data_IF_076415866453
#
_entry.id   IF_076415866453
#
_cell.length_a   1.000
_cell.length_b   1.000
_cell.length_c   1.000
_cell.angle_alpha   90.00
_cell.angle_beta   90.00
_cell.angle_gamma   90.00
#
_symmetry.space_group_name_H-M   'P 1'
#
loop_
_entity.id
_entity.type
_entity.pdbx_description
1 polymer ?
#
# COMPACT_ATOMS: atom_id res chain seq x y z
N UNK A 1 13.61 2.17 -11.48
CA UNK A 1 12.69 0.84 -10.58
C UNK A 1 11.59 0.76 -11.35
N UNK A 2 10.78 -0.58 -11.41
CA UNK A 2 9.86 -0.42 -11.98
C UNK A 2 8.98 -1.52 -11.11
N UNK A 3 7.44 -1.34 -10.86
CA UNK A 3 7.07 -2.20 -10.01
C UNK A 3 5.56 -2.35 -10.83
N UNK A 4 5.73 -3.67 -11.69
CA UNK A 4 4.07 -3.49 -12.44
C UNK A 4 3.43 -4.49 -11.63
N UNK A 5 2.04 -3.83 -11.03
CA UNK A 5 1.48 -5.20 -10.62
C UNK A 5 -0.32 -4.67 -10.81
N UNK A 6 -0.83 -5.97 -10.80
CA UNK A 6 -2.21 -5.96 -11.20
C UNK A 6 -3.56 -5.11 -10.30
N UNK A 7 -4.27 -4.68 -10.78
CA UNK A 7 -4.42 -3.58 -9.80
C UNK A 7 -5.79 -4.26 -8.86
N UNK A 8 -6.36 -5.50 -9.14
CA UNK A 8 -6.72 -6.24 -8.29
C UNK A 8 -6.18 -6.96 -7.14
N UNK A 9 -5.09 -7.36 -7.50
CA UNK A 9 -3.97 -8.02 -6.30
C UNK A 9 -3.86 -6.88 -5.37
N UNK A 10 -3.69 -5.80 -5.92
CA UNK A 10 -3.22 -4.64 -5.13
C UNK A 10 -4.40 -3.83 -3.83
N UNK A 11 -5.70 -4.11 -4.70
CA UNK A 11 -6.69 -3.26 -4.38
C UNK A 11 -6.90 -3.77 -3.22
N UNK A 12 -7.50 -5.12 -2.85
CA UNK A 12 -7.80 -5.91 -1.57
C UNK A 12 -6.59 -5.60 -0.24
N UNK A 13 -5.45 -5.93 -0.39
CA UNK A 13 -4.78 -6.11 0.63
C UNK A 13 -4.81 -4.48 0.82
N UNK A 14 -4.39 -3.41 -0.16
CA UNK A 14 -4.28 -1.74 0.66
C UNK A 14 -5.62 -1.20 1.35
N UNK A 15 -6.68 -1.92 0.87
CA UNK A 15 -7.98 -1.17 1.65
C UNK A 15 -8.35 -1.87 2.56
N UNK A 16 -7.54 -3.38 2.69
CA UNK A 16 -7.31 -3.46 4.47
C UNK A 16 -6.44 -3.06 5.28
N UNK A 17 -5.34 -2.71 4.83
CA UNK A 17 -4.50 -2.04 5.37
C UNK A 17 -4.78 -0.69 5.87
N UNK A 18 -5.59 0.05 4.59
CA UNK A 18 -6.08 1.83 4.81
C UNK A 18 -6.90 1.43 6.17
N UNK A 19 -7.85 0.46 6.14
CA UNK A 19 -8.87 0.39 7.29
C UNK A 19 -8.66 0.70 8.57
N UNK A 20 -7.34 0.65 9.07
CA UNK A 20 -6.75 1.33 10.64
C UNK A 20 -6.23 2.74 10.28
N UNK A 21 -6.34 3.34 9.30
CA UNK A 21 -5.85 4.33 9.01
C UNK A 21 -6.69 5.75 9.52
N UNK A 22 -6.93 6.34 10.61
CA UNK A 22 -7.70 7.36 10.81
C UNK A 22 -7.60 8.96 10.19
N UNK A 23 -8.89 9.04 10.23
CA UNK A 23 -8.89 10.04 9.42
C UNK A 23 -8.00 11.85 9.95
N UNK A 24 -8.38 11.86 11.52
CA UNK A 24 -7.53 13.39 11.94
C UNK A 24 -6.57 12.57 13.15
N UNK A 25 -5.02 12.42 12.28
CA UNK A 25 -4.17 12.58 13.44
C UNK A 25 -3.62 13.50 13.38
N UNK A 26 -2.93 14.24 14.90
CA UNK A 26 -2.11 15.06 15.32
C UNK A 26 -0.68 14.62 15.07
N UNK A 27 -0.39 13.61 14.40
CA UNK A 27 1.07 13.21 13.65
C UNK A 27 0.47 13.13 12.33
N UNK A 28 1.44 13.87 11.47
CA UNK A 28 0.97 12.90 10.09
C UNK A 28 1.30 12.00 9.45
N UNK A 29 2.27 11.42 9.60
CA UNK A 29 2.90 10.42 9.79
C UNK A 29 2.03 9.35 9.60
N UNK A 30 1.29 9.01 10.66
CA UNK A 30 0.24 7.98 11.09
C UNK A 30 -1.24 8.16 9.69
N UNK A 31 -1.10 8.96 9.15
CA UNK A 31 -1.63 8.87 7.83
C UNK A 31 -1.00 8.39 6.30
N UNK A 32 -0.01 7.65 6.32
CA UNK A 32 0.48 6.85 5.54
C UNK A 32 0.52 5.34 5.89
N UNK A 33 1.29 4.76 4.69
CA UNK A 33 1.10 3.44 5.01
C UNK A 33 2.23 3.27 4.80
N UNK A 34 3.38 2.64 5.03
CA UNK A 34 4.50 2.12 4.87
C UNK A 34 4.51 1.27 3.87
N UNK A 35 4.82 1.04 2.76
CA UNK A 35 5.61 0.40 1.57
C UNK A 35 6.68 0.18 1.11
N UNK A 36 7.34 -1.34 1.22
CA UNK A 36 8.20 -2.21 1.18
C UNK A 36 8.09 -3.57 0.12
N UNK A 37 9.09 -2.85 -0.70
CA UNK A 37 9.14 -4.03 -2.00
C UNK A 37 10.52 -4.71 -2.18
N UNK A 38 10.95 -5.96 -1.64
CA UNK A 38 11.75 -6.59 -1.47
C UNK A 38 11.66 -8.32 -1.90
N UNK A 39 12.69 -9.11 -2.09
CA UNK A 39 12.39 -10.97 -2.28
C UNK A 39 11.33 -10.71 -3.30
N UNK A 40 11.00 -10.17 -4.44
CA UNK A 40 9.59 -10.26 -5.21
C UNK A 40 8.25 -10.48 -4.34
N UNK A 41 8.08 -9.37 -3.28
CA UNK A 41 7.17 -9.30 -1.86
C UNK A 41 6.75 -7.88 -2.29
N UNK A 42 5.63 -7.05 -2.45
CA UNK A 42 5.30 -6.12 -1.43
C UNK A 42 4.73 -6.13 -0.51
N UNK A 43 5.15 -5.50 0.56
CA UNK A 43 4.17 -5.44 1.86
C UNK A 43 3.71 -4.12 2.26
N UNK A 44 2.73 -4.18 2.53
CA UNK A 44 2.10 -2.82 2.65
C UNK A 44 1.90 -3.01 4.31
N UNK A 45 2.39 -1.81 5.11
CA UNK A 45 1.97 -1.65 6.84
C UNK A 45 1.24 -0.41 7.12
N UNK A 46 0.24 -0.34 7.75
CA UNK A 46 0.23 0.90 8.72
C UNK A 46 -0.17 0.77 10.15
N UNK A 47 -0.18 1.26 10.53
CA UNK A 47 -0.78 1.51 12.36
C UNK A 47 -1.15 2.77 12.94
N UNK A 48 -1.81 3.07 13.92
CA UNK A 48 -2.41 4.02 14.69
C UNK A 48 -2.13 3.85 16.46
N UNK A 49 -0.94 3.29 16.10
CA UNK A 49 0.01 3.38 17.62
C UNK A 49 -0.54 2.01 18.25
N UNK A 50 -1.66 1.64 18.28
CA UNK A 50 -2.06 0.87 19.50
C UNK A 50 -2.91 -0.74 18.73
N UNK A 51 -2.66 -0.83 17.42
CA UNK A 51 -2.54 -2.19 16.67
C UNK A 51 -2.15 -1.30 15.09
N UNK A 52 -1.12 -2.51 14.29
CA UNK A 52 -0.78 -2.50 13.00
C UNK A 52 -1.34 -3.84 12.25
N UNK A 53 -1.49 -3.37 11.08
CA UNK A 53 -2.12 -4.36 10.03
C UNK A 53 -0.68 -4.18 8.77
N UNK A 54 -0.17 -5.56 8.67
CA UNK A 54 0.58 -5.74 7.67
C UNK A 54 0.06 -7.01 6.28
N UNK A 55 0.24 -6.41 5.63
CA UNK A 55 -0.25 -7.88 4.15
C UNK A 55 0.88 -7.70 3.00
N UNK A 56 0.83 -8.43 2.60
CA UNK A 56 1.95 -9.24 1.86
C UNK A 56 1.77 -9.53 0.45
N UNK A 57 2.10 -8.84 -0.43
CA UNK A 57 1.65 -9.74 -1.93
C UNK A 57 2.73 -10.14 -2.92
N UNK A 58 2.91 -11.37 -3.13
CA UNK A 58 3.64 -12.02 -4.16
C UNK A 58 3.65 -10.82 -5.49
N UNK A 59 5.18 -10.37 -6.09
CA UNK A 59 5.14 -9.79 -7.52
C UNK A 59 6.54 -9.91 -7.78
N UNK A 60 6.74 -9.85 -8.66
CA UNK A 60 8.09 -10.44 -9.52
C UNK A 60 8.50 -8.77 -10.16
N UNK A 61 9.84 -8.23 -9.13
CA UNK A 61 10.11 -6.91 -9.82
C UNK A 61 12.06 -6.94 -9.40
N UNK A 62 12.35 -6.05 -9.74
CA UNK A 62 14.30 -5.67 -9.64
C UNK A 62 14.07 -4.38 -8.68
N UNK A 63 15.09 -4.61 -7.75
CA UNK A 63 15.71 -3.99 -6.32
C UNK A 63 14.86 -4.31 -5.95
N UNK A 64 15.15 -3.27 -4.66
CA UNK A 64 14.73 -2.70 -3.27
C UNK A 64 14.01 -1.54 -3.41
N UNK A 65 12.86 -1.23 -2.50
CA UNK A 65 11.97 -0.21 -2.37
C UNK A 65 11.54 -0.08 -0.79
N UNK A 66 11.83 0.97 0.02
CA UNK A 66 10.68 1.44 1.40
C UNK A 66 10.66 2.59 1.39
N UNK A 67 9.26 2.76 1.18
CA UNK A 67 8.65 4.16 1.46
C UNK A 67 7.71 4.28 1.87
N UNK A 68 6.96 5.82 2.52
CA UNK A 68 5.89 5.68 3.00
C UNK A 68 4.65 6.95 2.13
N UNK A 69 3.69 6.42 1.81
CA UNK A 69 2.47 6.74 1.17
C UNK A 69 1.52 7.42 1.44
N UNK A 70 0.72 8.18 1.57
CA UNK A 70 -0.82 8.54 1.71
C UNK A 70 -1.55 7.47 1.38
N UNK A 71 -1.83 6.99 2.68
CA UNK A 71 -2.94 5.32 2.70
C UNK A 71 -4.50 5.78 1.92
N UNK A 72 -4.73 6.80 1.61
CA UNK A 72 -5.92 7.15 1.52
C UNK A 72 -5.79 7.66 0.14
N UNK A 73 -4.94 8.74 0.30
CA UNK A 73 -4.97 9.13 -1.18
C UNK A 73 -4.18 7.82 -2.08
N UNK A 74 -3.36 6.91 -1.93
CA UNK A 74 -3.16 5.72 -3.03
C UNK A 74 -4.51 4.82 -2.99
N UNK A 75 -5.00 4.65 -2.42
CA UNK A 75 -6.13 3.50 -1.96
C UNK A 75 -7.47 4.75 -3.15
N UNK A 76 -7.43 5.70 -3.16
CA UNK A 76 -8.52 6.21 -3.98
C UNK A 76 -8.38 6.59 -5.48
N UNK A 77 -6.63 6.85 -5.45
CA UNK A 77 -5.89 6.22 -6.92
C UNK A 77 -6.23 5.14 -7.33
N UNK A 78 -5.63 4.28 -6.58
CA UNK A 78 -6.00 2.89 -6.98
C UNK A 78 -7.63 2.42 -7.35
N UNK A 79 -8.55 2.69 -6.86
CA UNK A 79 -9.90 2.58 -7.04
C UNK A 79 -10.47 3.36 -8.41
N UNK A 80 -9.89 4.52 -8.64
CA UNK A 80 -9.93 5.33 -9.75
C UNK A 80 -9.96 5.16 -11.25
N UNK A 81 -8.60 3.72 -11.05
CA UNK A 81 -8.25 3.31 -12.45
C UNK A 81 -8.83 2.11 -12.59
N UNK A 82 -9.22 1.71 -13.59
CA UNK A 82 -9.69 0.34 -14.81
C UNK A 82 -10.04 -0.47 -14.08
N UNK A 83 -10.79 -1.42 -14.31
CA UNK A 83 -10.91 -3.22 -14.00
C UNK A 83 -9.57 -3.78 -14.91
N UNK A 84 -8.55 -4.50 -13.17
CA UNK A 84 -8.19 -5.59 -14.02
C UNK A 84 -6.57 -4.84 -14.74
N UNK A 85 -6.46 -3.61 -14.74
CA UNK A 85 -5.82 -2.85 -15.47
C UNK A 85 -4.11 -3.24 -14.48
N UNK A 86 -3.14 -3.25 -15.35
CA UNK A 86 -1.69 -3.71 -14.87
C UNK A 86 -1.08 -1.57 -14.14
N UNK A 87 -0.69 -1.66 -12.83
CA UNK A 87 -0.29 -0.26 -12.77
C UNK A 87 1.35 -0.59 -12.67
N UNK A 88 1.98 0.37 -13.36
CA UNK A 88 3.30 0.37 -13.88
C UNK A 88 4.02 1.51 -13.21
#
# INVERSE_FOLDING_TARGET
MQIKINREVLLKPLTNVTSIVERRHTLPILSNLLLEAKNNHIQLTATDLEMQISLSVQNEFSGELSTTISAKKFLDICRSLPDSVDID
#
